data_IF_264781226537
#
_entry.id   IF_264781226537
#
_cell.length_a   1.000
_cell.length_b   1.000
_cell.length_c   1.000
_cell.angle_alpha   90.00
_cell.angle_beta   90.00
_cell.angle_gamma   90.00
#
_symmetry.space_group_name_H-M   'P 1'
#
loop_
_entity.id
_entity.type
_entity.pdbx_description
1 polymer ?
#
# COMPACT_ATOMS: atom_id res chain seq x y z
N UNK A 1 11.30 17.69 9.27
CA UNK A 1 10.83 16.24 8.16
C UNK A 1 12.17 16.18 7.05
N UNK A 2 12.36 14.71 7.92
CA UNK A 2 13.78 13.76 6.95
C UNK A 2 13.08 13.60 5.36
N UNK A 3 13.86 13.20 5.01
CA UNK A 3 13.61 12.89 3.22
C UNK A 3 12.72 11.28 3.69
N UNK A 4 12.63 10.43 4.82
CA UNK A 4 12.16 9.49 4.52
C UNK A 4 10.95 9.35 5.42
N UNK A 5 10.65 10.32 6.60
CA UNK A 5 9.27 11.12 6.88
C UNK A 5 8.41 11.01 5.68
N UNK A 6 9.04 12.26 4.63
CA UNK A 6 7.88 12.30 3.21
C UNK A 6 7.66 11.60 2.41
N UNK A 7 8.30 10.19 2.17
CA UNK A 7 8.46 8.88 1.68
C UNK A 7 7.45 7.99 2.47
N UNK A 8 7.37 8.23 4.11
CA UNK A 8 6.10 7.57 4.47
C UNK A 8 5.13 8.27 4.99
N UNK A 9 5.22 9.65 4.60
CA UNK A 9 3.90 10.92 4.34
C UNK A 9 3.10 9.98 3.40
N UNK A 10 3.91 10.51 2.00
CA UNK A 10 3.21 9.71 0.51
C UNK A 10 2.98 8.75 0.58
N UNK A 11 3.27 7.42 1.00
CA UNK A 11 2.75 6.32 1.11
C UNK A 11 1.83 5.70 2.47
N UNK A 12 1.44 6.80 3.17
CA UNK A 12 0.21 7.06 4.20
C UNK A 12 -0.57 7.44 3.62
N UNK A 13 -0.82 8.71 2.87
CA UNK A 13 -1.60 9.61 1.91
C UNK A 13 -2.00 8.37 0.66
N UNK A 14 -1.37 7.67 0.21
CA UNK A 14 -1.67 6.62 -0.85
C UNK A 14 -2.54 5.40 -0.35
N UNK A 15 -2.39 4.84 0.93
CA UNK A 15 -3.22 4.37 1.51
C UNK A 15 -4.34 4.76 1.73
N UNK A 16 -4.59 5.63 2.30
CA UNK A 16 -5.67 6.68 3.16
C UNK A 16 -6.50 6.72 1.41
N UNK A 17 -5.93 7.69 0.38
CA UNK A 17 -6.56 8.11 -0.29
C UNK A 17 -7.16 6.68 -1.63
N UNK A 18 -6.99 5.13 -1.94
CA UNK A 18 -7.22 4.58 -1.65
C UNK A 18 -8.31 3.51 -1.22
N UNK A 19 -7.81 3.92 0.05
CA UNK A 19 -9.05 3.16 1.22
C UNK A 19 -10.19 4.35 0.91
N UNK A 20 -10.00 5.21 1.02
CA UNK A 20 -11.40 6.55 0.39
C UNK A 20 -11.92 6.36 -0.86
N UNK A 21 -11.26 5.67 -1.82
CA UNK A 21 -11.66 6.06 -3.06
C UNK A 21 -13.13 4.43 -3.00
N UNK A 22 -11.92 3.47 -2.05
CA UNK A 22 -12.90 1.87 -2.08
C UNK A 22 -14.27 2.51 -0.93
N UNK A 23 -13.96 3.07 0.25
CA UNK A 23 -15.06 3.33 0.94
C UNK A 23 -16.18 4.28 0.19
N UNK A 24 -15.84 5.23 -0.66
CA UNK A 24 -16.62 6.22 -1.36
C UNK A 24 -17.28 5.05 -2.99
N UNK A 25 -17.34 3.86 -2.86
CA UNK A 25 -17.64 3.12 -4.10
C UNK A 25 -16.85 3.43 -5.38
N UNK A 26 -16.19 4.27 -5.34
CA UNK A 26 -15.12 5.02 -7.10
C UNK A 26 -14.39 3.84 -7.37
N UNK A 27 -13.63 2.73 -6.08
CA UNK A 27 -12.50 2.10 -6.60
C UNK A 27 -12.94 0.44 -5.89
N UNK A 28 -12.48 -0.13 -6.85
CA UNK A 28 -12.69 -1.47 -6.28
C UNK A 28 -11.68 -2.15 -5.44
N UNK A 29 -11.75 -2.74 -4.51
CA UNK A 29 -10.39 -3.10 -3.92
C UNK A 29 -10.18 -4.39 -3.82
N UNK A 30 -10.60 -5.39 -5.13
CA UNK A 30 -9.99 -6.50 -5.65
C UNK A 30 -9.50 -6.56 -6.81
N UNK A 31 -9.49 -5.09 -7.45
CA UNK A 31 -9.37 -4.76 -8.93
C UNK A 31 -7.69 -4.24 -8.69
N UNK A 32 -7.04 -4.09 -10.16
CA UNK A 32 -5.58 -3.46 -10.27
C UNK A 32 -5.18 -1.90 -9.24
N UNK A 33 -6.19 -1.31 -9.97
CA UNK A 33 -6.01 0.30 -9.21
C UNK A 33 -5.91 0.21 -7.87
N UNK A 34 -6.77 -0.46 -6.85
CA UNK A 34 -6.51 -0.24 -5.79
C UNK A 34 -5.89 -1.18 -5.26
N UNK A 35 -5.36 -2.36 -5.27
CA UNK A 35 -4.37 -3.15 -4.86
C UNK A 35 -2.73 -2.59 -5.28
N UNK A 36 -2.88 -2.04 -6.45
CA UNK A 36 -1.64 -1.18 -6.55
C UNK A 36 -1.11 -0.14 -6.25
N UNK A 37 -2.26 0.73 -5.61
CA UNK A 37 -2.15 1.99 -4.59
C UNK A 37 -1.81 1.35 -3.43
N UNK A 38 -2.70 0.43 -3.09
CA UNK A 38 -2.07 -0.35 -1.24
C UNK A 38 -0.46 -0.68 -1.30
N UNK A 39 -0.50 -1.46 -2.46
CA UNK A 39 1.32 -2.29 -2.53
C UNK A 39 2.17 -1.05 -2.58
N UNK A 40 1.83 -0.71 -3.48
CA UNK A 40 3.02 1.00 -3.29
C UNK A 40 2.86 1.94 -2.67
N UNK A 41 1.60 2.26 -2.10
CA UNK A 41 1.60 2.60 -0.57
C UNK A 41 2.25 2.19 0.98
N UNK A 42 2.19 0.80 0.73
CA UNK A 42 2.88 -0.02 1.62
C UNK A 42 4.20 -0.20 1.26
N UNK A 43 5.03 -0.13 0.15
CA UNK A 43 6.41 -0.27 0.03
C UNK A 43 6.50 1.05 0.19
N UNK A 44 6.28 1.96 0.15
CA UNK A 44 7.06 3.70 0.41
C UNK A 44 7.35 3.50 1.74
N UNK A 45 6.00 2.93 2.78
CA UNK A 45 6.49 3.27 4.23
C UNK A 45 6.97 2.54 5.38
N UNK A 46 7.05 1.31 4.04
CA UNK A 46 7.94 0.24 4.66
C UNK A 46 9.65 0.83 4.64
N UNK A 47 9.91 1.24 3.23
CA UNK A 47 11.15 2.15 2.98
C UNK A 47 11.10 3.22 3.93
N UNK A 48 10.53 3.85 4.43
CA UNK A 48 10.25 5.21 5.10
C UNK A 48 10.99 4.41 6.67
N UNK A 49 10.37 2.71 6.81
CA UNK A 49 11.27 2.57 8.38
C UNK A 49 12.40 2.23 8.79
N UNK A 50 12.99 2.08 7.42
CA UNK A 50 14.30 1.46 7.56
C UNK A 50 14.86 2.86 8.54
N UNK A 51 15.10 3.82 8.51
CA UNK A 51 15.52 5.02 9.10
C UNK A 51 14.94 5.08 10.64
N UNK A 52 13.56 5.16 10.81
CA UNK A 52 13.25 5.38 12.35
C UNK A 52 12.41 3.55 12.39
N UNK A 53 12.79 2.90 13.24
CA UNK A 53 12.26 1.04 12.91
C UNK A 53 11.22 1.30 14.08
N UNK A 54 10.09 0.97 13.22
CA UNK A 54 8.81 0.49 13.81
C UNK A 54 8.30 -0.30 13.82
N UNK A 55 8.17 -1.55 14.55
CA UNK A 55 7.81 -2.91 14.36
C UNK A 55 6.28 -3.22 14.05
N UNK A 56 5.51 -2.24 14.88
CA UNK A 56 3.91 -2.24 14.46
C UNK A 56 4.03 -2.24 13.35
N UNK A 57 4.19 -0.75 12.77
CA UNK A 57 3.99 -0.20 11.11
C UNK A 57 4.63 -1.30 10.84
N UNK A 58 6.04 -1.75 10.64
CA UNK A 58 6.19 -2.90 9.55
C UNK A 58 5.49 -3.65 9.17
N UNK A 59 4.80 -4.43 10.56
CA UNK A 59 4.01 -5.82 10.65
C UNK A 59 2.78 -5.43 9.98
N UNK A 60 2.21 -4.28 10.20
CA UNK A 60 0.71 -3.60 9.35
C UNK A 60 1.41 -3.23 8.01
N UNK A 61 2.67 -2.45 7.67
CA UNK A 61 2.33 -2.31 6.26
C UNK A 61 2.99 -3.83 5.80
N UNK A 62 3.80 -4.57 6.20
CA UNK A 62 4.48 -5.58 5.87
C UNK A 62 3.26 -6.60 4.74
N UNK A 63 1.74 -6.59 6.01
CA UNK A 63 0.70 -7.24 5.79
C UNK A 63 -0.24 -6.29 4.56
N UNK A 64 -0.35 -5.40 4.63
CA UNK A 64 -0.72 -5.04 3.67
C UNK A 64 -0.26 -5.04 2.26
N UNK A 65 1.08 -4.93 2.05
CA UNK A 65 1.64 -5.30 0.90
C UNK A 65 1.46 -6.65 0.18
N UNK A 66 1.82 -7.49 1.40
CA UNK A 66 1.50 -8.96 0.60
C UNK A 66 0.18 -9.61 0.47
N UNK A 67 -0.61 -8.93 0.82
CA UNK A 67 -1.94 -8.82 0.41
C UNK A 67 -2.52 -8.75 -0.62
N UNK A 68 -2.45 -7.20 -0.71
CA UNK A 68 -2.11 -6.46 -2.31
C UNK A 68 -1.67 -6.91 -3.39
N UNK A 69 -0.44 -7.86 -3.07
CA UNK A 69 0.78 -8.28 -4.11
C UNK A 69 -0.02 -9.68 -4.40
N UNK A 70 -0.41 -10.69 -3.68
CA UNK A 70 -1.11 -11.19 -4.19
C UNK A 70 -2.70 -11.08 -4.87
N UNK A 71 -3.42 -10.34 -4.48
CA UNK A 71 -4.51 -9.72 -4.99
C UNK A 71 -3.98 -9.59 -6.48
N UNK A 72 -2.82 -8.61 -7.13
CA UNK A 72 -2.73 -8.71 -8.28
C UNK A 72 -1.74 -9.63 -9.16
N UNK A 73 -1.38 -10.83 -8.02
CA UNK A 73 -0.50 -12.28 -9.50
C UNK A 73 -2.16 -12.76 -9.26
N UNK A 74 -3.35 -12.47 -8.55
CA UNK A 74 -4.42 -13.73 -8.95
C UNK A 74 -4.58 -12.79 -9.88
N UNK A 75 -4.79 -11.25 -10.39
CA UNK A 75 -5.45 -11.03 -11.61
C UNK A 75 -4.67 -11.12 -12.67
N UNK A 76 -2.95 -10.55 -12.73
CA UNK A 76 -2.60 -10.87 -13.64
C UNK A 76 -2.60 -12.27 -14.28
N UNK A 77 -2.62 -13.40 -13.50
CA UNK A 77 -2.94 -15.21 -13.62
C UNK A 77 -3.82 -15.58 -14.53
N UNK A 78 -5.03 -14.65 -13.91
CA UNK A 78 -6.60 -14.76 -14.61
C UNK A 78 -6.27 -13.77 -16.33
N UNK A 79 -5.82 -12.97 -16.20
CA UNK A 79 -5.80 -12.34 -17.68
C UNK A 79 -5.28 -12.73 -18.40
N UNK A 80 -4.14 -14.36 -18.10
CA UNK A 80 -4.00 -15.21 -19.18
C UNK A 80 -4.53 -16.21 -19.39
#
# INVERSE_FOLDING_TARGET
MTGSDAIGLVGTALILGTYALTVAGRADPKRAPALAGNAAGASLILASLWHDWNLSAAIVEGAWAVIALLGLLRLAIRRR
#
